data_IF_136651770362
#
_entry.id   IF_136651770362
#
_cell.length_a   1.000
_cell.length_b   1.000
_cell.length_c   1.000
_cell.angle_alpha   90.00
_cell.angle_beta   90.00
_cell.angle_gamma   90.00
#
_symmetry.space_group_name_H-M   'P 1'
#
loop_
_entity.id
_entity.type
_entity.pdbx_description
1 polymer ?
#
# COMPACT_ATOMS: atom_id res chain seq x y z
N UNK A 1 -24.33 -11.04 6.38
CA UNK A 1 -24.81 -10.30 5.32
C UNK A 1 -23.35 -9.97 4.92
N UNK A 2 -22.43 -9.93 5.33
CA UNK A 2 -20.80 -9.57 4.68
C UNK A 2 -20.22 -11.17 3.97
N UNK A 3 -20.64 -11.92 4.51
CA UNK A 3 -20.60 -13.53 4.29
C UNK A 3 -20.75 -13.20 2.83
N UNK A 4 -22.05 -13.02 2.45
CA UNK A 4 -22.67 -13.07 0.76
C UNK A 4 -21.81 -12.31 0.26
N UNK A 5 -21.45 -11.07 0.69
CA UNK A 5 -20.89 -10.11 -0.56
C UNK A 5 -19.37 -10.48 -0.65
N UNK A 6 -18.81 -11.58 0.27
CA UNK A 6 -17.22 -12.44 0.05
C UNK A 6 -17.84 -13.67 -0.86
N UNK A 7 -18.99 -14.12 -1.13
CA UNK A 7 -19.09 -15.14 -1.87
C UNK A 7 -19.57 -15.21 -3.31
N UNK A 8 -20.12 -13.82 -2.92
CA UNK A 8 -20.11 -13.37 -4.70
C UNK A 8 -19.14 -12.67 -4.98
N UNK A 9 -18.01 -12.11 -4.65
CA UNK A 9 -17.15 -11.55 -4.86
C UNK A 9 -15.71 -12.54 -5.53
N UNK A 10 -15.89 -13.63 -4.25
CA UNK A 10 -15.05 -15.28 -4.65
C UNK A 10 -15.49 -15.60 -6.09
N UNK A 11 -16.80 -15.35 -6.34
CA UNK A 11 -17.25 -16.22 -7.99
C UNK A 11 -17.26 -15.30 -8.67
N UNK A 12 -16.14 -14.46 -8.84
CA UNK A 12 -15.86 -13.25 -9.54
C UNK A 12 -15.37 -14.14 -11.44
N UNK A 13 -15.04 -15.18 -11.21
CA UNK A 13 -14.49 -16.48 -12.65
C UNK A 13 -15.73 -16.71 -13.18
N UNK A 14 -17.26 -16.96 -12.27
CA UNK A 14 -17.80 -17.73 -13.06
C UNK A 14 -19.52 -16.63 -12.78
N UNK A 15 -19.14 -15.91 -12.27
CA UNK A 15 -20.29 -14.07 -12.57
C UNK A 15 -19.37 -13.01 -12.28
N UNK A 16 -19.26 -12.38 -13.23
CA UNK A 16 -18.50 -10.78 -13.02
C UNK A 16 -19.45 -9.90 -12.56
N UNK A 17 -21.10 -9.96 -13.16
CA UNK A 17 -22.07 -9.44 -12.23
C UNK A 17 -22.05 -8.71 -11.16
N UNK A 18 -21.92 -10.39 -10.32
CA UNK A 18 -22.35 -11.00 -8.97
C UNK A 18 -20.91 -10.28 -8.49
N UNK A 19 -19.72 -10.42 -8.78
CA UNK A 19 -18.67 -10.28 -8.21
C UNK A 19 -18.46 -8.70 -7.91
N UNK A 20 -18.64 -7.60 -9.47
CA UNK A 20 -19.00 -6.29 -9.29
C UNK A 20 -20.20 -5.66 -7.76
N UNK A 21 -21.15 -6.31 -8.04
CA UNK A 21 -21.97 -6.01 -6.71
C UNK A 21 -21.50 -6.51 -5.16
N UNK A 22 -20.87 -7.06 -5.09
CA UNK A 22 -19.98 -7.94 -3.91
C UNK A 22 -19.14 -7.36 -3.62
N UNK A 23 -17.86 -6.62 -4.50
CA UNK A 23 -16.88 -5.29 -4.63
C UNK A 23 -17.48 -4.11 -3.27
N UNK A 24 -18.96 -3.64 -4.68
CA UNK A 24 -19.07 -2.56 -3.93
C UNK A 24 -20.26 -2.50 -2.40
N UNK A 25 -20.70 -4.02 -2.63
CA UNK A 25 -21.07 -3.80 -1.10
C UNK A 25 -20.26 -3.75 -0.02
N UNK A 26 -19.12 -4.92 -0.32
CA UNK A 26 -18.12 -4.61 0.60
C UNK A 26 -17.42 -3.79 1.23
N UNK A 27 -17.42 -2.91 0.30
CA UNK A 27 -17.22 -1.49 0.66
C UNK A 27 -17.62 -0.76 1.24
N UNK A 28 -19.24 -0.39 0.86
CA UNK A 28 -20.02 0.39 1.66
C UNK A 28 -20.12 -0.27 2.94
N UNK A 29 -19.67 -1.86 3.27
CA UNK A 29 -20.47 -2.16 4.61
C UNK A 29 -19.19 -1.83 5.43
N UNK A 30 -17.96 -1.64 4.78
CA UNK A 30 -17.14 -0.82 5.67
C UNK A 30 -16.14 -2.39 6.71
N UNK A 31 -17.09 -3.57 6.60
CA UNK A 31 -16.85 -4.71 7.66
C UNK A 31 -15.20 -5.45 7.02
N UNK A 32 -13.97 -5.04 8.18
CA UNK A 32 -12.77 -6.13 8.18
C UNK A 32 -12.99 -7.30 7.61
N UNK A 33 -14.17 -8.07 7.67
CA UNK A 33 -14.12 -9.64 7.38
C UNK A 33 -14.45 -10.02 5.74
N UNK A 34 -14.75 -8.63 5.51
CA UNK A 34 -14.76 -8.53 3.62
C UNK A 34 -13.54 -8.32 3.06
N UNK A 35 -12.41 -7.56 4.05
CA UNK A 35 -11.02 -7.17 3.51
C UNK A 35 -10.07 -7.89 2.99
N UNK A 36 -10.10 -9.32 2.93
CA UNK A 36 -9.44 -9.97 2.95
C UNK A 36 -9.94 -10.70 1.16
N UNK A 37 -11.19 -10.86 1.02
CA UNK A 37 -11.51 -11.60 -0.15
C UNK A 37 -11.33 -9.78 -1.14
N UNK A 38 -11.69 -8.53 -0.65
CA UNK A 38 -10.99 -7.80 -1.60
C UNK A 38 -9.80 -7.60 -1.86
N UNK A 39 -8.83 -7.99 -0.73
CA UNK A 39 -7.28 -7.75 -1.06
C UNK A 39 -6.74 -8.88 -2.35
N UNK A 40 -7.96 -10.02 -2.06
CA UNK A 40 -7.36 -11.02 -3.16
C UNK A 40 -7.74 -11.23 -4.49
N UNK A 41 -9.24 -10.32 -4.74
CA UNK A 41 -9.06 -9.79 -6.27
C UNK A 41 -8.51 -8.67 -6.41
N UNK A 42 -8.14 -7.98 -5.77
CA UNK A 42 -7.00 -6.77 -5.79
C UNK A 42 -5.98 -7.59 -6.41
N UNK A 43 -4.83 -8.51 -6.23
CA UNK A 43 -3.79 -9.32 -6.07
C UNK A 43 -3.93 -9.60 -7.89
N UNK A 44 -5.19 -10.18 -7.71
CA UNK A 44 -5.41 -10.92 -9.21
C UNK A 44 -5.74 -9.92 -10.98
N UNK A 45 -5.87 -8.79 -10.13
CA UNK A 45 -6.15 -7.40 -11.09
C UNK A 45 -7.83 -7.58 -11.52
N UNK A 46 -8.70 -8.33 -10.47
CA UNK A 46 -9.92 -8.02 -10.97
C UNK A 46 -10.86 -6.50 -11.08
N UNK A 47 -11.04 -5.94 -11.64
CA UNK A 47 -11.58 -4.82 -12.01
C UNK A 47 -11.21 -3.82 -10.83
N UNK A 48 -9.95 -3.09 -10.95
CA UNK A 48 -8.90 -3.01 -10.27
C UNK A 48 -9.63 -1.61 -9.80
N UNK A 49 -10.31 -0.59 -10.92
CA UNK A 49 -10.84 0.72 -10.51
C UNK A 49 -11.82 0.51 -9.04
N UNK A 50 -12.64 -0.74 -9.51
CA UNK A 50 -14.30 -0.65 -8.59
C UNK A 50 -13.23 -1.34 -7.16
N UNK A 51 -12.47 -2.33 -7.48
CA UNK A 51 -11.38 -3.12 -6.49
C UNK A 51 -10.58 -1.73 -5.10
N UNK A 52 -10.31 -1.23 -6.03
CA UNK A 52 -10.03 0.34 -5.30
C UNK A 52 -10.51 1.21 -4.44
N UNK A 53 -11.63 1.38 -5.35
CA UNK A 53 -12.34 2.17 -4.61
C UNK A 53 -13.23 1.93 -3.67
N UNK A 54 -13.42 0.43 -3.57
CA UNK A 54 -14.43 -0.58 -2.42
C UNK A 54 -12.86 -0.41 -1.42
N UNK A 55 -12.12 -0.55 -1.39
CA UNK A 55 -10.64 -0.83 -0.73
C UNK A 55 -10.53 0.19 0.19
N UNK A 56 -10.77 1.57 -0.64
CA UNK A 56 -10.59 3.12 -0.20
C UNK A 56 -11.77 3.28 0.71
N UNK A 57 -13.29 2.94 0.78
CA UNK A 57 -14.23 2.73 1.23
C UNK A 57 -14.17 2.24 2.98
N UNK A 58 -13.22 1.71 2.56
CA UNK A 58 -12.44 0.88 4.86
C UNK A 58 -11.76 2.02 5.04
N UNK A 59 -11.41 3.37 4.56
CA UNK A 59 -10.37 4.00 5.08
C UNK A 59 -9.15 3.67 5.36
N UNK A 60 -8.33 4.31 6.45
CA UNK A 60 -7.26 3.94 6.98
C UNK A 60 -6.88 2.54 7.29
N UNK A 61 -7.88 2.13 7.79
CA UNK A 61 -8.04 0.42 8.73
C UNK A 61 -7.23 -0.60 7.66
N UNK A 62 -7.84 -0.09 6.01
CA UNK A 62 -7.22 -1.24 5.02
C UNK A 62 -5.91 -1.05 4.74
N UNK A 63 -5.18 0.25 5.16
CA UNK A 63 -3.47 0.52 4.87
C UNK A 63 -2.75 -0.32 4.95
N UNK A 64 -2.48 -1.07 6.14
CA UNK A 64 -1.74 -2.00 6.72
C UNK A 64 -2.16 -3.53 6.13
N UNK A 65 -3.23 -3.73 6.09
CA UNK A 65 -3.87 -5.08 5.29
C UNK A 65 -2.78 -5.10 3.29
N UNK A 66 -3.00 -4.01 3.08
CA UNK A 66 -2.79 -3.49 1.27
C UNK A 66 -1.12 -3.40 1.48
N UNK A 67 -0.25 -3.22 2.64
CA UNK A 67 0.92 -2.61 2.58
C UNK A 67 1.31 -4.21 2.53
N UNK A 68 0.66 -5.02 3.39
CA UNK A 68 1.31 -6.69 3.64
C UNK A 68 1.23 -7.14 2.74
N UNK A 69 0.20 -7.22 1.75
CA UNK A 69 -0.10 -7.54 0.49
C UNK A 69 0.97 -7.12 -0.62
N UNK A 70 1.50 -5.74 -0.92
CA UNK A 70 2.42 -5.36 -1.48
C UNK A 70 3.65 -5.84 -1.08
N UNK A 71 3.95 -5.93 0.22
CA UNK A 71 5.18 -6.09 0.59
C UNK A 71 5.10 -7.67 0.07
N UNK A 72 4.56 -8.99 0.10
CA UNK A 72 4.01 -10.13 0.01
C UNK A 72 4.67 -10.12 -1.43
N UNK A 73 3.91 -9.24 -1.88
CA UNK A 73 3.81 -9.48 -3.76
C UNK A 73 4.44 -8.03 -4.50
N UNK A 74 5.63 -7.28 -4.44
CA UNK A 74 5.90 -6.53 -5.27
C UNK A 74 5.85 -5.73 -6.23
N UNK A 75 5.35 -6.83 -6.98
CA UNK A 75 4.83 -6.75 -8.86
C UNK A 75 3.13 -6.26 -8.58
N UNK A 76 2.45 -6.01 -7.68
CA UNK A 76 1.45 -5.48 -7.40
C UNK A 76 1.90 -3.24 -7.50
N UNK A 77 2.93 -3.23 -7.28
CA UNK A 77 3.18 -2.13 -6.66
C UNK A 77 3.83 -1.26 -8.25
N UNK A 78 3.78 -2.05 -9.40
CA UNK A 78 4.18 -2.14 -10.87
C UNK A 78 2.77 -1.86 -11.40
N UNK A 79 1.97 -2.25 -11.05
CA UNK A 79 0.51 -1.83 -11.45
C UNK A 79 0.06 -0.44 -11.12
N UNK A 80 -0.13 0.24 -12.57
CA UNK A 80 -0.95 1.95 -11.60
C UNK A 80 -2.53 1.72 -11.43
N UNK A 81 -3.04 1.03 -11.79
CA UNK A 81 -4.60 0.72 -11.45
C UNK A 81 -4.29 0.21 -9.82
N UNK A 82 -3.20 -0.76 -9.76
CA UNK A 82 -3.08 -1.38 -8.14
C UNK A 82 -2.51 -0.64 -7.03
N UNK A 83 -1.92 0.62 -7.31
CA UNK A 83 -1.82 1.70 -6.84
C UNK A 83 -2.92 3.27 -6.28
N UNK A 84 -4.26 3.07 -7.43
CA UNK A 84 -5.14 3.90 -7.19
C UNK A 84 -6.19 4.35 -5.61
N UNK A 85 -5.96 2.66 -4.90
CA UNK A 85 -6.65 2.81 -3.76
C UNK A 85 -5.52 3.70 -2.70
N UNK A 86 -4.23 2.77 -3.04
CA UNK A 86 -3.22 4.28 -2.09
C UNK A 86 -3.36 5.27 -1.75
N UNK A 87 -3.46 6.33 -3.55
CA UNK A 87 -2.82 6.99 -3.82
C UNK A 87 -4.39 8.23 -3.04
N UNK A 88 -5.73 7.47 -2.93
CA UNK A 88 -6.63 7.89 -2.57
C UNK A 88 -6.66 8.35 -0.94
N UNK A 89 -5.65 7.37 -0.51
CA UNK A 89 -5.59 7.76 0.78
C UNK A 89 -4.64 8.31 1.53
N UNK A 90 -3.71 9.14 0.66
CA UNK A 90 -3.37 10.38 0.56
C UNK A 90 -2.12 10.45 2.10
N UNK A 91 -2.46 11.45 3.09
CA UNK A 91 -1.10 11.59 4.58
C UNK A 91 -1.63 10.36 5.06
N UNK A 92 -2.45 9.74 5.46
CA UNK A 92 -2.98 8.56 6.23
C UNK A 92 -1.58 7.27 5.42
N UNK A 93 -1.59 7.36 4.28
CA UNK A 93 -0.34 6.24 3.51
C UNK A 93 0.65 6.83 4.80
N UNK A 94 1.22 8.13 3.89
CA UNK A 94 2.84 8.39 4.93
C UNK A 94 3.31 8.43 6.36
N UNK A 95 1.92 8.17 7.30
CA UNK A 95 1.66 7.94 8.22
C UNK A 95 1.80 6.23 8.62
N UNK A 96 1.21 5.61 7.86
CA UNK A 96 1.28 4.35 8.08
C UNK A 96 2.39 3.61 7.44
N UNK A 97 3.18 4.35 6.86
CA UNK A 97 4.80 3.98 6.23
C UNK A 97 5.94 3.84 7.03
N UNK A 98 5.83 5.52 7.86
CA UNK A 98 6.74 5.74 8.79
C UNK A 98 6.57 4.57 10.25
N UNK A 99 4.75 4.33 10.40
CA UNK A 99 4.95 3.80 11.38
C UNK A 99 5.45 2.03 10.84
N UNK A 100 5.33 1.97 9.75
CA UNK A 100 5.54 0.45 9.61
C UNK A 100 7.20 0.43 9.26
N UNK A 101 8.31 1.53 8.84
CA UNK A 101 9.54 1.54 8.75
C UNK A 101 10.24 1.66 10.00
N UNK A 102 9.63 2.42 11.03
CA UNK A 102 9.70 2.38 12.56
C UNK A 102 9.71 0.93 13.29
N UNK A 103 8.56 0.13 12.84
CA UNK A 103 8.16 -1.20 13.18
C UNK A 103 8.93 -2.26 13.04
N UNK A 104 9.69 -1.87 11.81
CA UNK A 104 10.85 -2.90 10.75
C UNK A 104 12.19 -2.12 10.78
N UNK A 105 12.28 -1.45 12.48
CA UNK A 105 13.83 -1.31 12.16
C UNK A 105 15.15 -2.23 12.07
N UNK A 106 14.63 -3.39 13.10
CA UNK A 106 15.58 -4.33 13.13
C UNK A 106 15.78 -5.53 12.54
N UNK A 107 14.44 -5.50 11.42
CA UNK A 107 14.70 -6.41 9.96
C UNK A 107 15.90 -6.09 9.58
N UNK A 108 16.19 -7.96 8.90
CA UNK A 108 17.30 -7.57 8.14
C UNK A 108 17.22 -7.50 6.24
N UNK A 109 15.59 -7.66 5.96
CA UNK A 109 14.73 -7.00 5.30
C UNK A 109 14.60 -5.90 5.03
N UNK A 110 14.46 -5.27 5.94
CA UNK A 110 14.04 -3.66 5.82
C UNK A 110 14.77 -2.77 4.45
N UNK A 111 15.90 -3.26 4.31
CA UNK A 111 17.05 -2.44 3.08
C UNK A 111 16.23 -2.81 1.63
N UNK A 112 15.20 -4.16 1.86
CA UNK A 112 14.49 -4.49 0.68
C UNK A 112 13.00 -3.69 0.51
N UNK A 113 12.31 -3.66 1.69
CA UNK A 113 11.61 -2.85 1.74
C UNK A 113 11.31 -1.84 1.53
N UNK A 114 12.70 -0.93 2.05
CA UNK A 114 12.75 0.12 2.13
C UNK A 114 12.53 1.07 0.63
N UNK A 115 13.54 0.66 -0.58
CA UNK A 115 12.79 1.29 -2.11
C UNK A 115 11.75 0.90 -1.94
N UNK A 116 10.94 -0.04 -1.46
CA UNK A 116 9.53 -0.09 -1.56
C UNK A 116 8.43 0.85 -1.10
N UNK A 117 9.39 0.94 -0.08
CA UNK A 117 7.96 2.40 0.98
C UNK A 117 8.63 4.06 0.02
N UNK A 118 9.53 4.07 -0.21
CA UNK A 118 9.76 5.27 -1.00
C UNK A 118 9.38 5.07 -2.42
N UNK A 119 8.86 4.40 -2.87
CA UNK A 119 8.33 3.85 -4.58
C UNK A 119 6.49 4.30 -3.78
N UNK A 120 6.58 3.53 -2.68
CA UNK A 120 4.85 4.32 -2.56
C UNK A 120 4.73 5.43 -1.95
N UNK A 121 5.71 6.08 -1.11
CA UNK A 121 5.88 7.40 -0.86
C UNK A 121 5.57 8.62 -2.13
N UNK A 122 6.10 7.87 -3.58
CA UNK A 122 5.89 9.11 -4.80
C UNK A 122 4.03 9.30 -4.66
N UNK A 123 3.32 8.66 -3.78
CA UNK A 123 1.89 8.49 -4.12
C UNK A 123 1.58 9.87 -3.22
N UNK A 124 2.43 10.38 -2.56
CA UNK A 124 2.37 11.39 -1.93
C UNK A 124 3.13 12.28 -1.78
N UNK A 125 3.69 12.88 -2.61
CA UNK A 125 4.58 13.98 -2.87
C UNK A 125 5.11 14.88 -1.90
N UNK A 126 4.22 15.29 -1.50
CA UNK A 126 4.23 16.72 -0.32
C UNK A 126 4.57 15.89 0.96
N UNK A 127 4.62 14.30 1.51
CA UNK A 127 4.61 14.35 2.39
C UNK A 127 5.95 12.71 2.35
N UNK A 128 6.52 12.36 1.23
CA UNK A 128 7.62 12.21 0.97
C UNK A 128 8.92 11.87 1.06
N UNK A 129 9.48 13.37 1.75
CA UNK A 129 10.56 13.82 2.33
C UNK A 129 10.74 13.34 4.02
N UNK A 130 9.20 12.77 4.45
CA UNK A 130 9.06 12.48 5.94
C UNK A 130 8.77 11.00 5.85
N UNK A 131 8.57 10.23 4.99
CA UNK A 131 8.57 8.62 4.82
C UNK A 131 10.16 8.63 4.53
N UNK A 132 10.79 9.28 3.35
CA UNK A 132 12.14 9.06 3.70
C UNK A 132 13.05 9.69 4.41
N UNK A 133 12.73 10.64 5.64
CA UNK A 133 13.83 10.68 6.71
C UNK A 133 13.66 9.85 7.81
N UNK A 134 12.21 8.80 8.05
CA UNK A 134 11.91 7.39 8.66
C UNK A 134 12.82 6.44 8.24
N UNK A 135 12.91 6.05 6.53
CA UNK A 135 13.88 5.72 6.30
C UNK A 135 14.94 5.32 5.77
N UNK A 136 15.97 6.63 6.08
CA UNK A 136 17.08 7.22 6.55
C UNK A 136 17.53 7.01 7.78
N UNK A 137 16.88 7.16 8.65
CA UNK A 137 16.75 7.01 10.09
C UNK A 137 16.88 5.91 10.53
N UNK A 138 16.16 4.43 9.69
CA UNK A 138 15.81 3.43 10.57
C UNK A 138 16.92 2.58 9.86
N UNK A 139 17.75 3.04 8.36
CA UNK A 139 19.09 2.04 7.77
C UNK A 139 19.92 2.84 8.52
N UNK A 140 20.59 3.89 9.33
CA UNK A 140 21.51 4.11 10.01
C UNK A 140 22.34 3.00 10.28
N UNK A 141 23.49 2.89 9.60
CA UNK A 141 24.34 2.12 10.53
C UNK A 141 24.37 0.59 9.76
N UNK A 142 23.19 0.80 8.90
CA UNK A 142 23.26 -0.95 8.16
C UNK A 142 24.20 -0.82 6.86
N UNK A 143 24.96 -1.95 6.78
CA UNK A 143 25.86 -2.50 5.64
C UNK A 143 24.74 -2.96 4.21
N UNK A 144 25.58 -2.59 3.71
CA UNK A 144 24.88 -3.61 2.59
C UNK A 144 24.82 -2.74 1.07
N UNK A 145 24.56 -3.32 -0.27
CA UNK A 145 24.14 -2.63 -1.36
C UNK A 145 23.14 -1.82 -1.21
N UNK A 146 22.12 -2.37 -0.86
CA UNK A 146 20.74 -2.12 -1.23
C UNK A 146 20.49 -0.99 -0.01
N UNK A 147 20.69 -1.31 1.06
CA UNK A 147 20.46 -0.33 2.53
C UNK A 147 21.53 0.91 1.67
N UNK A 148 22.44 1.03 1.35
CA UNK A 148 23.16 2.21 0.59
C UNK A 148 22.40 2.98 -0.11
N UNK A 149 21.93 1.90 -1.35
CA UNK A 149 21.13 2.56 -2.26
C UNK A 149 19.97 3.06 -1.75
N UNK A 150 18.86 2.57 -0.94
CA UNK A 150 17.90 3.06 -0.16
C UNK A 150 18.56 4.87 0.67
N UNK A 151 19.26 4.47 1.40
CA UNK A 151 20.01 5.67 2.19
C UNK A 151 19.55 7.03 0.92
N UNK A 152 20.76 6.34 -0.20
CA UNK A 152 21.19 7.22 -0.80
C UNK A 152 19.91 8.29 -1.52
N UNK A 153 18.92 7.35 -2.08
CA UNK A 153 17.71 7.64 -2.35
C UNK A 153 16.85 8.57 -1.22
N UNK A 154 16.60 7.98 -0.04
CA UNK A 154 15.94 8.34 0.74
C UNK A 154 16.63 9.92 0.92
N UNK A 155 18.22 10.13 1.17
CA UNK A 155 18.69 11.60 1.29
C UNK A 155 18.17 12.62 0.35
N UNK A 156 18.18 11.94 -0.94
CA UNK A 156 17.50 12.82 -2.14
C UNK A 156 16.52 13.32 -2.27
N UNK A 157 15.54 11.97 -1.97
CA UNK A 157 13.93 12.98 -1.32
C UNK A 157 14.28 14.48 -0.37
N UNK A 158 14.83 14.06 0.46
CA UNK A 158 15.01 15.08 2.02
C UNK A 158 15.54 15.96 1.19
N UNK A 159 16.41 16.24 0.42
CA UNK A 159 17.23 17.23 -0.35
C UNK A 159 16.12 18.16 -0.91
N UNK A 160 15.45 17.49 -2.14
CA UNK A 160 14.53 18.14 -3.11
C UNK A 160 13.40 18.68 -2.44
N UNK A 161 13.42 18.24 -1.48
CA UNK A 161 12.45 19.00 -0.52
C UNK A 161 12.14 20.60 0.23
N UNK A 162 13.43 20.29 0.58
CA UNK A 162 14.33 21.81 1.23
C UNK A 162 14.32 22.66 0.13
N UNK A 163 15.02 22.42 -1.25
CA UNK A 163 14.40 23.30 -2.73
C UNK A 163 13.34 24.20 -2.68
N UNK A 164 12.31 23.39 -2.93
CA UNK A 164 10.97 24.27 -3.26
C UNK A 164 9.97 24.47 -2.13
N UNK A 165 10.93 25.56 -0.98
CA UNK A 165 10.12 26.91 -0.19
C UNK A 165 10.81 27.81 -0.27
#
# INVERSE_FOLDING_TARGET
>A
MVETFVRMLASRRESAWQAKIGAYALGYLGDVRGLSELLSAYAEGYQPGIVAEAIRAFGPVALGPLVDLIEARPEIAKRAAALGALKGMGDALAACLCERVEARRGDADLAEKAQLYLKLADLVPHRKPEVAAAVAAALEGKEGKEAQAALRAAQRAIGAGKRGK
#
